data_IF_082578813203
#
_entry.id   IF_082578813203
#
_cell.length_a   1.000
_cell.length_b   1.000
_cell.length_c   1.000
_cell.angle_alpha   90.00
_cell.angle_beta   90.00
_cell.angle_gamma   90.00
#
_symmetry.space_group_name_H-M   'P 1'
#
loop_
_entity.id
_entity.type
_entity.pdbx_description
1 polymer ?
#
# COMPACT_ATOMS: atom_id res chain seq x y z
N UNK A 1 19.57 -0.64 -20.88
CA UNK A 1 19.86 0.50 -19.91
C UNK A 1 19.98 -0.39 -18.18
N UNK A 2 19.40 -1.74 -18.52
CA UNK A 2 19.63 -2.01 -16.36
C UNK A 2 21.25 -2.61 -16.88
N UNK A 3 21.66 -3.52 -17.56
CA UNK A 3 22.81 -3.85 -17.59
C UNK A 3 23.92 -2.96 -17.73
N UNK A 4 24.00 -1.78 -18.12
CA UNK A 4 24.67 -0.80 -18.08
C UNK A 4 24.79 -0.20 -16.66
N UNK A 5 23.40 -0.31 -15.78
CA UNK A 5 23.72 -0.10 -14.01
C UNK A 5 24.51 -0.91 -13.78
N UNK A 6 24.59 -1.93 -13.79
CA UNK A 6 25.02 -3.35 -13.10
C UNK A 6 26.65 -3.06 -13.56
N UNK A 7 26.93 -2.77 -15.02
CA UNK A 7 28.38 -2.97 -15.17
C UNK A 7 28.90 -1.76 -14.68
N UNK A 8 28.43 -0.68 -14.78
CA UNK A 8 28.63 0.79 -13.78
C UNK A 8 28.63 0.16 -12.04
N UNK A 9 28.23 -0.29 -11.33
CA UNK A 9 28.32 -0.30 -10.22
C UNK A 9 29.73 -1.39 -9.94
N UNK A 10 29.78 -2.49 -10.35
CA UNK A 10 30.64 -3.18 -10.28
C UNK A 10 32.18 -2.77 -10.77
N UNK A 11 32.17 -1.74 -12.15
CA UNK A 11 33.49 -1.44 -12.67
C UNK A 11 33.42 0.26 -11.05
N UNK A 12 33.24 0.59 -10.81
CA UNK A 12 33.09 1.87 -10.25
C UNK A 12 33.47 1.25 -8.79
N UNK A 13 32.84 0.00 -8.30
CA UNK A 13 32.27 0.08 -6.88
C UNK A 13 31.68 0.88 -6.21
N UNK A 14 30.57 1.22 -6.72
CA UNK A 14 29.78 1.86 -6.27
C UNK A 14 28.77 1.61 -5.27
N UNK A 15 28.07 2.49 -3.94
CA UNK A 15 27.70 1.94 -3.12
C UNK A 15 26.67 2.61 -2.60
N UNK A 16 26.20 3.27 -3.53
CA UNK A 16 24.91 3.86 -3.68
C UNK A 16 24.19 4.25 -5.17
N UNK A 17 22.95 4.63 -5.46
CA UNK A 17 22.64 4.36 -6.94
C UNK A 17 21.06 5.82 -6.62
N UNK A 18 21.47 6.81 -7.32
CA UNK A 18 20.58 7.72 -7.68
C UNK A 18 19.50 7.52 -9.20
N UNK A 19 18.06 7.32 -9.14
CA UNK A 19 17.60 7.26 -10.12
C UNK A 19 16.76 8.46 -10.69
N UNK A 20 17.04 9.33 -11.59
CA UNK A 20 15.96 10.31 -11.48
C UNK A 20 15.10 10.35 -12.49
N UNK A 21 14.03 9.57 -12.51
CA UNK A 21 13.05 9.43 -13.73
C UNK A 21 11.48 9.75 -13.48
N UNK A 22 10.78 8.78 -13.60
CA UNK A 22 9.42 8.65 -13.62
C UNK A 22 8.78 8.21 -11.57
N UNK A 23 7.71 8.19 -11.90
CA UNK A 23 7.20 7.61 -10.04
C UNK A 23 7.99 6.56 -9.58
N UNK A 24 8.42 6.45 -8.66
CA UNK A 24 9.26 5.36 -7.78
C UNK A 24 7.78 4.62 -7.44
N UNK A 25 6.47 4.40 -7.36
CA UNK A 25 5.51 3.70 -7.23
C UNK A 25 5.34 2.66 -8.14
N UNK A 26 5.79 2.59 -9.19
CA UNK A 26 5.79 1.76 -10.33
C UNK A 26 6.90 1.05 -10.71
N UNK A 27 8.50 1.61 -11.06
CA UNK A 27 9.41 1.52 -11.26
C UNK A 27 10.80 1.31 -10.07
N UNK A 28 10.46 1.62 -8.76
CA UNK A 28 11.47 1.43 -7.71
C UNK A 28 11.68 -0.34 -7.66
N UNK A 29 10.61 -1.58 -7.39
CA UNK A 29 11.04 -2.33 -6.99
C UNK A 29 11.83 -2.98 -9.08
N UNK A 30 12.09 -2.68 -9.61
CA UNK A 30 12.43 -3.20 -10.96
C UNK A 30 14.35 -2.59 -10.50
N UNK A 31 14.46 -1.13 -10.37
CA UNK A 31 15.34 -0.98 -10.26
C UNK A 31 16.38 -1.51 -8.58
N UNK A 32 15.74 -1.90 -8.10
CA UNK A 32 16.08 -2.65 -6.69
C UNK A 32 16.65 -3.94 -6.73
N UNK A 33 15.64 -4.63 -7.91
CA UNK A 33 16.26 -5.85 -8.48
C UNK A 33 17.38 -5.92 -8.90
N UNK A 34 17.69 -5.09 -9.80
CA UNK A 34 18.92 -4.22 -10.63
C UNK A 34 20.34 -4.25 -9.62
N UNK A 35 20.20 -3.66 -8.55
CA UNK A 35 20.94 -3.27 -7.35
C UNK A 35 21.54 -4.83 -7.28
N UNK A 36 20.16 -5.48 -6.69
CA UNK A 36 20.25 -7.07 -6.49
C UNK A 36 21.37 -7.66 -7.03
N UNK A 37 21.13 -7.48 -8.44
CA UNK A 37 22.16 -8.38 -8.98
C UNK A 37 23.26 -7.91 -9.57
N UNK A 38 23.61 -6.74 -9.06
CA UNK A 38 24.96 -5.85 -8.97
C UNK A 38 25.65 -6.30 -7.83
N UNK A 39 24.91 -6.88 -6.82
CA UNK A 39 25.25 -7.10 -5.76
C UNK A 39 25.50 -6.43 -5.11
N UNK A 40 24.62 -5.34 -4.28
CA UNK A 40 24.46 -4.39 -3.96
C UNK A 40 23.23 -4.00 -3.30
N UNK A 41 23.02 -4.08 -1.90
CA UNK A 41 21.79 -3.64 -0.97
C UNK A 41 20.39 -3.04 -1.99
N UNK A 42 19.55 -3.71 -1.82
CA UNK A 42 18.23 -2.80 -3.26
C UNK A 42 18.07 -1.18 -2.22
N UNK A 43 18.12 -1.09 -0.70
CA UNK A 43 17.53 -0.10 -0.38
C UNK A 43 19.04 0.93 -0.12
N UNK A 44 20.26 0.58 -1.25
CA UNK A 44 20.99 1.84 -1.20
C UNK A 44 20.51 2.38 -2.32
N UNK A 45 19.16 2.32 -3.16
CA UNK A 45 18.85 3.10 -4.00
C UNK A 45 18.21 4.12 -3.71
N UNK A 46 18.59 5.71 -4.49
CA UNK A 46 17.82 7.03 -4.24
C UNK A 46 16.78 6.76 -5.55
N UNK A 47 15.65 7.35 -5.16
CA UNK A 47 14.62 7.49 -6.40
C UNK A 47 14.01 8.72 -6.60
N UNK A 48 14.50 9.34 -7.77
CA UNK A 48 14.24 10.91 -7.67
C UNK A 48 12.68 11.46 -8.64
N UNK A 49 11.60 11.53 -8.50
CA UNK A 49 10.64 11.73 -9.24
C UNK A 49 10.87 13.58 -9.71
N UNK A 50 11.32 13.43 -11.13
CA UNK A 50 11.88 14.09 -12.22
C UNK A 50 10.29 14.19 -13.00
N UNK A 51 9.52 13.43 -13.31
CA UNK A 51 8.79 13.02 -14.21
C UNK A 51 7.36 14.09 -14.23
N UNK A 52 6.52 13.82 -12.65
CA UNK A 52 5.30 14.02 -12.16
C UNK A 52 5.57 15.64 -11.22
N UNK A 53 6.86 15.55 -10.46
CA UNK A 53 7.05 16.41 -9.85
C UNK A 53 7.76 17.29 -10.66
N UNK A 54 8.08 17.76 -11.90
CA UNK A 54 9.26 18.58 -12.30
C UNK A 54 8.16 18.82 -13.45
N UNK A 55 8.90 17.86 -14.96
CA UNK A 55 8.01 17.90 -16.39
C UNK A 55 7.13 18.35 -16.60
N UNK A 56 5.93 17.57 -15.75
CA UNK A 56 4.60 17.79 -15.98
C UNK A 56 3.74 18.76 -15.77
N UNK A 57 4.50 19.04 -14.32
CA UNK A 57 3.58 20.63 -13.67
C UNK A 57 4.34 21.86 -14.47
N UNK A 58 5.56 21.74 -15.38
CA UNK A 58 5.72 22.93 -15.89
C UNK A 58 5.46 22.44 -17.83
N UNK A 59 4.89 21.63 -18.04
CA UNK A 59 4.59 21.29 -19.42
C UNK A 59 5.39 20.96 -20.62
N UNK A 60 4.55 20.90 -21.54
CA UNK A 60 5.45 20.31 -22.60
C UNK A 60 6.56 21.03 -23.02
N UNK A 61 7.55 22.12 -22.65
CA UNK A 61 8.16 22.95 -23.72
C UNK A 61 9.09 23.25 -22.21
N UNK A 62 10.64 22.92 -22.63
CA UNK A 62 11.91 23.23 -21.54
C UNK A 62 11.89 24.47 -21.30
N UNK A 63 11.65 24.78 -20.26
CA UNK A 63 12.21 25.94 -19.24
C UNK A 63 13.33 26.17 -18.51
N UNK A 64 13.63 27.55 -18.36
CA UNK A 64 14.59 27.39 -17.17
C UNK A 64 14.27 27.16 -15.93
N UNK A 65 13.38 27.17 -15.66
CA UNK A 65 12.49 27.44 -14.38
C UNK A 65 12.37 25.68 -14.34
N UNK A 66 11.98 24.87 -15.10
CA UNK A 66 11.88 23.40 -15.16
C UNK A 66 13.24 22.75 -14.82
N UNK A 67 14.37 23.52 -15.58
CA UNK A 67 15.77 23.05 -15.45
C UNK A 67 16.01 23.21 -14.07
N UNK A 68 16.16 24.37 -13.31
CA UNK A 68 16.34 24.75 -11.89
C UNK A 68 15.40 23.57 -10.95
N UNK A 69 14.65 23.24 -11.32
CA UNK A 69 13.66 22.66 -10.21
C UNK A 69 13.99 21.94 -10.32
N UNK A 70 14.45 20.73 -11.20
CA UNK A 70 14.90 19.49 -11.53
C UNK A 70 16.20 19.39 -11.00
N UNK A 71 17.04 20.36 -10.95
CA UNK A 71 18.23 20.27 -10.26
C UNK A 71 18.24 19.95 -8.87
N UNK A 72 17.34 21.39 -8.35
CA UNK A 72 16.79 21.32 -6.63
C UNK A 72 16.30 20.28 -6.44
N UNK A 73 15.53 19.29 -6.95
CA UNK A 73 14.53 17.92 -6.42
C UNK A 73 16.12 16.63 -6.54
N UNK A 74 16.69 16.70 -7.51
CA UNK A 74 17.94 15.87 -8.13
C UNK A 74 19.04 16.10 -6.52
N UNK A 75 19.16 17.47 -6.24
CA UNK A 75 20.66 17.60 -5.40
C UNK A 75 19.98 17.72 -4.25
N UNK A 76 18.17 17.53 -3.54
CA UNK A 76 17.57 16.70 -2.16
C UNK A 76 17.65 15.25 -2.61
N UNK A 77 17.57 14.58 -3.15
CA UNK A 77 17.71 13.41 -3.58
C UNK A 77 19.06 12.55 -3.26
N UNK A 78 20.28 13.70 -3.89
CA UNK A 78 21.38 13.26 -3.64
C UNK A 78 22.07 13.48 -2.20
N UNK A 79 21.19 14.76 -1.27
CA UNK A 79 21.76 14.70 0.12
C UNK A 79 21.13 13.46 0.77
N UNK A 80 19.88 13.05 0.64
CA UNK A 80 19.04 11.94 1.04
C UNK A 80 19.96 11.00 0.79
N UNK A 81 20.32 10.62 -0.78
CA UNK A 81 21.38 9.51 -0.65
C UNK A 81 22.44 9.09 0.02
N UNK A 82 23.43 10.15 0.62
CA UNK A 82 24.21 9.79 1.63
C UNK A 82 23.55 9.32 3.09
N UNK A 83 22.71 9.51 3.21
CA UNK A 83 22.36 8.90 4.74
C UNK A 83 21.26 7.64 4.62
N UNK A 84 21.15 7.05 3.44
CA UNK A 84 21.17 5.50 3.24
C UNK A 84 21.77 4.83 3.87
N UNK A 85 21.44 3.13 4.40
CA UNK A 85 21.79 2.87 5.71
C UNK A 85 21.39 1.52 4.54
N UNK A 86 21.98 0.37 4.77
CA UNK A 86 21.73 -0.55 4.16
C UNK A 86 20.57 -2.04 5.03
N UNK A 87 19.38 -2.14 4.42
CA UNK A 87 18.35 -2.63 5.09
C UNK A 87 18.59 -4.29 5.06
N UNK A 88 18.46 -4.60 6.28
CA UNK A 88 17.92 -6.20 5.89
C UNK A 88 16.56 -6.73 5.62
N UNK A 89 16.54 -7.53 4.89
CA UNK A 89 14.81 -8.08 4.83
C UNK A 89 14.19 -8.58 5.78
N UNK A 90 13.71 -8.64 6.81
CA UNK A 90 13.24 -9.53 8.13
C UNK A 90 12.05 -10.31 7.32
N UNK A 91 11.48 -11.30 7.24
CA UNK A 91 11.05 -12.96 6.59
C UNK A 91 10.64 -12.93 7.98
N UNK A 92 9.03 -13.31 7.87
CA UNK A 92 8.27 -13.37 9.33
C UNK A 92 7.55 -14.43 8.71
N UNK A 93 6.84 -15.11 9.40
CA UNK A 93 5.95 -16.56 8.84
C UNK A 93 4.11 -15.20 9.08
N UNK A 94 3.75 -15.03 8.51
CA UNK A 94 2.36 -14.38 8.46
C UNK A 94 1.54 -15.57 8.98
N UNK A 95 0.46 -14.97 9.70
CA UNK A 95 -0.93 -15.82 9.98
C UNK A 95 -1.54 -15.52 8.84
N UNK A 96 -2.27 -16.57 8.66
CA UNK A 96 -3.78 -16.65 7.76
C UNK A 96 -4.99 -15.64 8.16
N UNK A 97 -4.99 -15.02 9.24
CA UNK A 97 -6.25 -14.74 10.20
C UNK A 97 -6.07 -13.21 9.75
N UNK A 98 -7.12 -12.65 9.87
CA UNK A 98 -6.92 -11.44 9.22
C UNK A 98 -8.23 -10.59 10.25
N UNK A 99 -7.98 -9.29 10.48
CA UNK A 99 -8.69 -8.71 11.28
C UNK A 99 -8.92 -7.24 9.93
N UNK A 100 -10.39 -7.31 10.04
CA UNK A 100 -11.18 -6.04 9.58
C UNK A 100 -11.77 -4.87 10.46
N UNK A 101 -11.77 -3.95 10.50
CA UNK A 101 -12.54 -2.91 11.39
C UNK A 101 -13.39 -2.09 10.43
N UNK A 102 -14.68 -2.10 10.94
CA UNK A 102 -15.92 -1.67 10.32
C UNK A 102 -16.73 -2.38 9.71
N UNK A 103 -17.72 -2.85 9.92
CA UNK A 103 -19.02 -3.25 9.54
C UNK A 103 -19.53 -2.48 7.75
N UNK A 104 -19.06 -1.32 7.09
CA UNK A 104 -19.73 -0.41 6.20
C UNK A 104 -18.96 -1.65 5.07
N UNK A 105 -19.86 -1.23 4.09
CA UNK A 105 -19.98 -2.20 2.60
C UNK A 105 -18.04 -2.24 2.09
N UNK A 106 -17.38 -1.36 2.48
CA UNK A 106 -16.04 -1.95 2.21
C UNK A 106 -15.69 -2.93 3.09
N UNK A 107 -15.52 -2.74 4.50
CA UNK A 107 -15.68 -3.64 5.77
C UNK A 107 -15.47 -5.47 5.07
N UNK A 108 -17.48 -5.29 4.37
CA UNK A 108 -18.45 -6.28 4.62
C UNK A 108 -17.69 -7.03 3.08
N UNK A 109 -17.36 -5.90 1.75
CA UNK A 109 -16.90 -6.74 0.65
C UNK A 109 -15.91 -7.51 0.70
N UNK A 110 -14.62 -6.57 1.51
CA UNK A 110 -13.31 -6.97 1.82
C UNK A 110 -13.10 -8.35 2.55
N UNK A 111 -14.35 -8.49 3.80
CA UNK A 111 -13.96 -9.82 4.55
C UNK A 111 -14.86 -10.92 3.80
N UNK A 112 -15.97 -10.55 2.57
CA UNK A 112 -16.56 -11.56 2.23
C UNK A 112 -15.31 -12.25 1.00
N UNK A 113 -14.74 -11.34 0.11
CA UNK A 113 -13.84 -11.63 -1.02
C UNK A 113 -12.49 -12.56 0.01
N UNK A 114 -12.05 -11.94 1.09
CA UNK A 114 -10.74 -12.51 1.88
C UNK A 114 -11.59 -14.25 1.98
N UNK A 115 -12.78 -14.14 2.87
CA UNK A 115 -14.06 -15.44 3.32
C UNK A 115 -13.25 -16.21 2.25
N UNK A 116 -13.85 -16.08 1.38
CA UNK A 116 -14.05 -16.86 -0.10
C UNK A 116 -12.48 -17.51 -0.38
N UNK A 117 -12.02 -16.62 -0.57
CA UNK A 117 -10.39 -16.86 -1.05
C UNK A 117 -9.59 -18.34 0.69
N UNK A 118 -10.80 -18.46 1.46
CA UNK A 118 -9.83 -18.99 2.44
C UNK A 118 -9.41 -18.91 3.79
N UNK A 119 -8.98 -17.57 3.71
CA UNK A 119 -8.82 -16.70 5.04
C UNK A 119 -9.64 -16.70 6.23
N UNK A 120 -9.23 -16.89 7.11
CA UNK A 120 -9.93 -16.74 8.03
C UNK A 120 -9.79 -15.35 9.02
N UNK A 121 -11.56 -14.44 8.44
CA UNK A 121 -11.59 -13.33 8.92
C UNK A 121 -12.28 -12.82 9.80
N UNK A 122 -11.77 -11.76 11.19
CA UNK A 122 -12.65 -11.41 11.47
C UNK A 122 -13.09 -10.01 11.71
N UNK A 123 -14.18 -9.54 11.14
CA UNK A 123 -15.40 -8.74 11.08
C UNK A 123 -15.52 -7.75 12.40
N UNK A 124 -14.74 -6.99 13.32
CA UNK A 124 -15.22 -6.16 14.08
C UNK A 124 -15.89 -4.64 13.99
N UNK A 125 -17.19 -4.40 13.99
CA UNK A 125 -18.24 -3.65 13.95
C UNK A 125 -18.95 -2.98 15.51
N UNK A 126 -18.49 -1.69 16.12
CA UNK A 126 -18.81 -0.99 17.39
C UNK A 126 -20.64 -0.83 17.28
N UNK A 127 -21.02 -0.77 15.73
CA UNK A 127 -22.93 -0.93 16.39
C UNK A 127 -23.19 -2.80 16.14
N UNK A 128 -24.28 -2.70 16.61
CA UNK A 128 -25.25 -3.77 16.69
C UNK A 128 -25.66 -4.15 15.07
N UNK A 129 -25.12 -3.69 14.38
CA UNK A 129 -25.73 -4.03 12.98
C UNK A 129 -24.17 -3.66 11.93
N UNK A 130 -24.21 -4.65 10.92
CA UNK A 130 -23.34 -3.88 10.06
C UNK A 130 -23.76 -2.96 8.60
N UNK A 131 -23.69 -2.77 7.45
CA UNK A 131 -23.84 -1.74 6.57
C UNK A 131 -23.57 -0.88 6.60
N UNK A 132 -23.29 0.07 8.25
CA UNK A 132 -22.45 1.61 8.45
C UNK A 132 -23.26 2.16 7.42
N UNK A 133 -22.61 3.06 6.56
CA UNK A 133 -23.27 4.89 6.12
C UNK A 133 -24.21 4.42 4.86
N UNK A 134 -23.89 3.28 3.94
CA UNK A 134 -24.33 2.58 3.20
C UNK A 134 -25.90 2.07 3.25
N UNK A 135 -26.18 1.56 4.80
CA UNK A 135 -28.03 1.19 5.35
C UNK A 135 -28.44 2.71 5.29
N UNK A 136 -27.83 3.98 5.68
CA UNK A 136 -28.60 4.69 6.00
C UNK A 136 -29.44 6.09 4.70
N UNK A 137 -28.80 4.97 3.10
CA UNK A 137 -29.00 5.63 2.13
C UNK A 137 -30.14 5.03 1.25
N UNK A 138 -30.52 6.05 0.64
CA UNK A 138 -31.96 5.48 -0.20
C UNK A 138 -31.37 4.91 -1.34
N UNK A 139 -30.43 5.51 -2.81
CA UNK A 139 -29.95 5.70 -3.40
C UNK A 139 -27.95 5.54 -3.13
N UNK A 140 -27.57 4.96 -4.45
CA UNK A 140 -26.13 5.06 -4.23
C UNK A 140 -25.64 5.86 -6.01
N UNK A 141 -25.06 6.94 -5.54
CA UNK A 141 -24.12 7.20 -6.38
C UNK A 141 -23.14 6.24 -7.38
N UNK A 142 -22.57 6.10 -9.08
CA UNK A 142 -23.22 7.14 -9.59
C UNK A 142 -24.69 6.83 -10.51
N UNK A 143 -24.97 5.17 -9.90
CA UNK A 143 -26.04 4.45 -10.55
C UNK A 143 -27.30 4.52 -10.41
N UNK A 144 -27.61 5.86 -9.39
CA UNK A 144 -29.00 5.21 -8.52
C UNK A 144 -29.50 4.38 -8.15
N UNK A 145 -29.00 3.21 -8.58
CA UNK A 145 -29.56 1.84 -7.68
C UNK A 145 -29.91 1.90 -6.35
N UNK A 146 -30.72 1.11 -5.78
CA UNK A 146 -30.98 1.26 -4.31
C UNK A 146 -29.99 0.82 -3.52
N UNK A 147 -29.76 1.50 -2.21
CA UNK A 147 -28.95 0.79 -1.83
C UNK A 147 -29.10 0.07 -0.36
N UNK A 148 -29.75 -0.52 -0.28
CA UNK A 148 -30.50 -1.86 0.51
C UNK A 148 -30.47 -2.92 0.23
N UNK A 149 -31.45 -2.62 -1.57
CA UNK A 149 -30.98 -3.89 -2.61
C UNK A 149 -29.69 -4.51 -2.78
N UNK A 150 -28.51 -3.46 -2.74
CA UNK A 150 -27.11 -4.17 -3.06
C UNK A 150 -26.69 -4.54 -1.69
N UNK A 151 -26.71 -3.66 -0.30
CA UNK A 151 -26.51 -4.20 0.45
C UNK A 151 -26.80 -5.21 1.46
N UNK A 152 -27.93 -5.43 1.48
CA UNK A 152 -28.89 -6.61 2.23
C UNK A 152 -28.07 -7.98 1.81
N UNK A 153 -28.31 -8.53 0.94
CA UNK A 153 -27.89 -10.04 0.08
C UNK A 153 -26.22 -9.89 0.32
N UNK A 154 -25.43 -8.88 0.97
CA UNK A 154 -24.19 -8.70 1.15
C UNK A 154 -24.17 -8.98 3.25
N UNK A 155 -24.95 -8.42 3.17
CA UNK A 155 -25.12 -8.45 4.92
C UNK A 155 -25.12 -9.89 5.35
N UNK A 156 -26.75 -10.18 4.83
CA UNK A 156 -27.17 -11.90 4.84
C UNK A 156 -25.50 -13.33 4.37
N UNK A 157 -24.80 -12.51 3.35
CA UNK A 157 -24.00 -13.38 3.02
C UNK A 157 -22.73 -13.33 3.75
N UNK A 158 -22.09 -12.29 4.44
CA UNK A 158 -21.12 -12.77 5.43
C UNK A 158 -22.02 -13.32 6.91
N UNK A 159 -22.81 -13.02 7.31
CA UNK A 159 -23.54 -13.92 8.42
C UNK A 159 -22.89 -15.45 8.55
N UNK A 160 -23.40 -16.00 6.91
CA UNK A 160 -23.57 -17.37 6.61
C UNK A 160 -21.96 -17.67 6.10
N UNK A 161 -20.97 -16.53 5.61
CA UNK A 161 -19.40 -17.29 5.37
C UNK A 161 -18.97 -18.03 6.53
N UNK A 162 -18.52 -19.15 6.73
CA UNK A 162 -18.04 -20.31 7.13
C UNK A 162 -16.27 -19.75 7.64
N UNK A 163 -15.70 -18.47 7.35
CA UNK A 163 -14.66 -17.89 7.22
C UNK A 163 -14.78 -16.92 8.17
N UNK A 164 -16.04 -16.33 8.00
CA UNK A 164 -16.25 -14.66 8.38
C UNK A 164 -16.51 -14.80 9.98
N UNK A 165 -15.74 -14.28 11.48
CA UNK A 165 -15.93 -14.70 12.40
C UNK A 165 -16.81 -12.97 12.05
N UNK A 166 -17.82 -12.57 12.68
CA UNK A 166 -18.33 -11.23 12.65
C UNK A 166 -18.72 -11.09 14.18
N UNK A 167 -18.34 -9.90 14.88
CA UNK A 167 -17.96 -9.13 15.95
C UNK A 167 -19.02 -7.85 15.91
N UNK A 168 -20.03 -8.34 16.12
CA UNK A 168 -21.01 -6.67 16.64
C UNK A 168 -20.81 -6.39 17.81
N UNK A 169 -21.34 -5.01 17.92
CA UNK A 169 -21.33 -4.53 19.40
C UNK A 169 -19.92 -4.84 20.05
N UNK A 170 -18.88 -4.86 18.90
CA UNK A 170 -17.17 -4.71 19.43
C UNK A 170 -16.42 -3.50 18.88
N UNK A 171 -15.53 -3.14 19.80
CA UNK A 171 -14.55 -2.24 19.39
C UNK A 171 -13.31 -2.58 19.52
N UNK A 172 -11.92 -2.52 18.96
CA UNK A 172 -10.76 -2.75 18.94
C UNK A 172 -10.29 -1.44 20.63
N UNK A 173 -9.65 -2.03 21.25
CA UNK A 173 -9.15 -1.56 22.56
C UNK A 173 -7.31 -1.16 21.98
N UNK A 174 -6.70 -2.47 21.72
CA UNK A 174 -5.39 -2.39 21.40
C UNK A 174 -5.12 -2.97 20.60
N UNK A 175 -3.98 -3.13 19.68
CA UNK A 175 -3.20 -3.38 18.67
C UNK A 175 -1.41 -3.54 19.07
N UNK A 176 -1.06 -4.66 19.27
CA UNK A 176 0.32 -4.72 19.38
C UNK A 176 0.94 -5.80 18.68
N UNK A 177 1.98 -5.98 18.45
CA UNK A 177 3.13 -6.41 17.47
C UNK A 177 3.66 -6.01 16.45
N UNK A 178 3.51 -6.68 15.71
CA UNK A 178 4.33 -6.35 14.15
C UNK A 178 3.58 -7.36 13.09
N UNK A 179 3.91 -6.63 11.61
CA UNK A 179 3.56 -7.30 10.56
C UNK A 179 3.41 -8.47 10.43
N UNK A 180 2.18 -9.30 10.31
CA UNK A 180 1.97 -11.16 9.98
C UNK A 180 1.90 -11.76 11.42
N UNK A 181 2.23 -10.74 12.39
CA UNK A 181 1.81 -11.31 13.96
C UNK A 181 1.81 -9.93 14.97
N UNK A 182 0.31 -9.59 15.03
CA UNK A 182 -0.20 -8.88 15.95
C UNK A 182 -1.32 -9.55 16.72
N UNK A 183 -1.62 -9.00 17.80
CA UNK A 183 -2.58 -8.95 19.39
C UNK A 183 -3.34 -8.28 19.26
N UNK A 184 -4.61 -8.49 19.29
CA UNK A 184 -5.49 -7.56 19.10
C UNK A 184 -6.82 -7.93 20.35
N UNK A 185 -6.97 -7.22 20.96
CA UNK A 185 -7.87 -7.13 22.42
C UNK A 185 -8.98 -6.46 21.63
N UNK A 186 -10.51 -7.15 21.98
CA UNK A 186 -11.95 -6.46 21.46
C UNK A 186 -12.45 -6.78 22.47
N UNK A 187 -13.53 -5.74 22.72
CA UNK A 187 -14.35 -5.35 23.72
C UNK A 187 -15.50 -5.57 23.50
N UNK A 188 -16.25 -6.25 23.50
CA UNK A 188 -17.84 -6.57 23.36
C UNK A 188 -18.70 -6.31 24.61
#
# INVERSE_FOLDING_TARGET
AQEMIIDAIKRQSLDRVIVASCTPRMHLPTFQSVLERAGLNPYMLEFVNIREHCSWVHGPHPSEEATKKAISIIRGGYERSKELEPLETISEKGSREILIIGGGIAGITAALQLGNLGYKVHLVERKPTVGGNMAKLTKVFPTLDCAQCILTPRMAEIGRNPNVNLLTYAEVQEVSGRPGNYDVKVFM
#
